data_IF_043064642302
#
_entry.id   IF_043064642302
#
_cell.length_a   1.000
_cell.length_b   1.000
_cell.length_c   1.000
_cell.angle_alpha   90.00
_cell.angle_beta   90.00
_cell.angle_gamma   90.00
#
_symmetry.space_group_name_H-M   'P 1'
#
loop_
_entity.id
_entity.type
_entity.pdbx_description
1 polymer ?
#
# COMPACT_ATOMS: atom_id res chain seq x y z
N UNK A 1 13.60 -21.13 -15.09
CA UNK A 1 14.38 -20.24 -15.62
C UNK A 1 14.97 -19.15 -14.15
N UNK A 2 16.25 -18.68 -14.47
CA UNK A 2 16.60 -18.29 -13.44
C UNK A 2 16.20 -16.57 -13.22
N UNK A 3 15.58 -16.50 -12.10
CA UNK A 3 14.93 -14.90 -11.60
C UNK A 3 16.30 -14.01 -12.02
N UNK A 4 15.81 -12.62 -12.44
CA UNK A 4 16.73 -11.49 -13.03
C UNK A 4 16.18 -10.89 -12.16
N UNK A 5 16.86 -10.42 -10.81
CA UNK A 5 16.55 -8.71 -9.98
C UNK A 5 17.21 -7.96 -10.87
N UNK A 6 16.16 -6.67 -10.53
CA UNK A 6 16.66 -5.31 -11.12
C UNK A 6 17.53 -4.78 -10.37
N UNK A 7 18.87 -4.03 -10.92
CA UNK A 7 20.15 -3.58 -10.44
C UNK A 7 20.07 -2.75 -9.19
N UNK A 8 19.32 -2.42 -8.80
CA UNK A 8 19.16 -1.93 -7.39
C UNK A 8 18.97 -2.87 -6.01
N UNK A 9 18.46 -4.07 -6.23
CA UNK A 9 18.21 -5.09 -5.06
C UNK A 9 19.42 -5.91 -5.51
N UNK A 10 19.78 -6.23 -6.81
CA UNK A 10 20.98 -6.86 -6.84
C UNK A 10 21.88 -6.13 -6.16
N UNK A 11 22.15 -4.98 -6.53
CA UNK A 11 23.48 -4.36 -5.29
C UNK A 11 22.91 -4.29 -4.30
N UNK A 12 22.28 -3.96 -3.83
CA UNK A 12 21.95 -3.98 -2.01
C UNK A 12 22.23 -5.42 -1.22
N UNK A 13 21.60 -6.36 -2.12
CA UNK A 13 21.95 -8.09 -1.50
C UNK A 13 23.52 -7.78 -1.94
N UNK A 14 23.84 -7.64 -3.02
CA UNK A 14 25.58 -7.95 -2.95
C UNK A 14 26.33 -7.33 -1.71
N UNK A 15 25.74 -5.80 -1.35
CA UNK A 15 26.32 -5.11 -0.68
C UNK A 15 26.17 -5.60 1.39
N UNK A 16 25.56 -6.90 1.04
CA UNK A 16 24.29 -7.22 2.58
C UNK A 16 23.70 -5.83 3.41
N UNK A 17 23.54 -4.70 2.62
CA UNK A 17 22.85 -3.70 2.93
C UNK A 17 21.68 -3.82 3.19
N UNK A 18 20.89 -4.30 4.43
CA UNK A 18 19.99 -4.69 4.79
C UNK A 18 18.32 -3.81 4.92
N UNK A 19 18.63 -2.57 4.68
CA UNK A 19 17.90 -1.51 4.44
C UNK A 19 17.31 -1.27 3.18
N UNK A 20 18.25 -1.37 2.30
CA UNK A 20 17.98 -0.66 0.82
C UNK A 20 17.56 -2.23 0.37
N UNK A 21 18.06 -3.56 0.69
CA UNK A 21 17.42 -4.65 0.41
C UNK A 21 15.64 -4.79 0.96
N UNK A 22 15.43 -4.10 1.95
CA UNK A 22 13.35 -4.05 1.90
C UNK A 22 13.30 -3.06 1.33
N UNK A 23 13.94 -2.03 1.32
CA UNK A 23 13.56 -0.63 0.40
C UNK A 23 12.96 -1.49 -1.17
N UNK A 24 14.18 -2.02 -2.03
CA UNK A 24 14.07 -2.27 -2.89
C UNK A 24 12.71 -3.77 -3.32
N UNK A 25 12.72 -4.37 -2.29
CA UNK A 25 11.30 -5.26 -2.30
C UNK A 25 10.12 -4.59 -2.10
N UNK A 26 10.35 -3.46 -1.00
CA UNK A 26 8.87 -2.41 -0.77
C UNK A 26 8.39 -2.38 -2.95
N UNK A 27 9.80 -1.72 -3.22
CA UNK A 27 9.52 -1.11 -4.89
C UNK A 27 9.02 -2.25 -5.50
N UNK A 28 9.53 -3.61 -5.48
CA UNK A 28 8.88 -4.39 -6.36
C UNK A 28 7.54 -4.81 -5.80
N UNK A 29 6.90 -4.75 -4.78
CA UNK A 29 5.54 -5.55 -4.25
C UNK A 29 4.83 -3.67 -4.42
N UNK A 30 5.40 -2.55 -4.79
CA UNK A 30 4.25 -1.45 -5.27
C UNK A 30 4.40 -1.35 -6.65
N UNK A 31 5.06 -1.81 -7.09
CA UNK A 31 4.96 -2.03 -8.97
C UNK A 31 4.34 -3.19 -9.15
N UNK A 32 4.26 -4.12 -8.47
CA UNK A 32 3.09 -5.69 -8.97
C UNK A 32 2.78 -6.13 -7.25
N UNK A 33 1.55 -5.49 -6.94
CA UNK A 33 1.03 -5.96 -5.70
C UNK A 33 0.12 -7.15 -5.88
N UNK A 34 0.32 -7.21 -7.51
CA UNK A 34 -0.90 -8.83 -7.27
C UNK A 34 0.22 -9.87 -7.28
N UNK A 35 1.55 -9.76 -7.37
CA UNK A 35 2.78 -10.81 -7.92
C UNK A 35 2.28 -11.20 -9.02
N UNK A 36 1.95 -10.65 -9.86
CA UNK A 36 1.65 -11.57 -11.73
C UNK A 36 3.08 -11.42 -11.93
N UNK A 37 3.57 -12.95 -12.69
CA UNK A 37 4.61 -13.59 -13.42
C UNK A 37 5.30 -14.04 -11.73
N UNK A 38 5.15 -13.53 -10.69
CA UNK A 38 6.12 -14.42 -9.37
C UNK A 38 6.91 -13.57 -9.14
N UNK A 39 6.87 -11.93 -9.96
CA UNK A 39 7.85 -11.30 -9.76
C UNK A 39 8.62 -10.98 -8.10
N UNK A 40 7.28 -10.73 -7.63
CA UNK A 40 7.59 -10.25 -5.91
C UNK A 40 7.90 -10.84 -5.08
N UNK A 41 8.02 -12.00 -5.19
CA UNK A 41 7.81 -13.58 -4.58
C UNK A 41 9.39 -14.17 -5.09
N UNK A 42 9.65 -14.37 -6.23
CA UNK A 42 11.01 -14.22 -6.95
C UNK A 42 12.21 -13.46 -6.52
N UNK A 43 11.80 -12.14 -6.29
CA UNK A 43 12.66 -11.04 -6.10
C UNK A 43 12.57 -11.21 -4.33
N UNK A 44 12.15 -11.28 -3.50
CA UNK A 44 12.04 -11.93 -2.14
C UNK A 44 13.01 -13.20 -1.79
N UNK A 45 12.87 -14.32 -2.43
CA UNK A 45 13.94 -15.34 -2.28
C UNK A 45 14.75 -15.72 -2.96
N UNK A 46 15.18 -14.90 -3.99
CA UNK A 46 16.67 -14.26 -4.59
C UNK A 46 17.06 -13.30 -3.87
N UNK A 47 16.57 -11.96 -2.69
CA UNK A 47 17.43 -12.20 -1.86
C UNK A 47 17.58 -12.61 -0.40
N UNK A 48 16.59 -13.39 0.27
CA UNK A 48 16.55 -14.28 1.10
C UNK A 48 17.63 -15.45 1.28
N UNK A 49 17.99 -15.71 -0.02
CA UNK A 49 18.93 -16.81 -0.70
C UNK A 49 20.21 -16.57 -0.35
N UNK A 50 21.08 -15.23 -0.09
CA UNK A 50 21.85 -14.73 -0.86
C UNK A 50 22.63 -13.72 0.65
N UNK A 51 21.27 -13.39 1.65
CA UNK A 51 21.76 -12.66 2.94
C UNK A 51 22.61 -13.66 3.89
N UNK A 52 23.09 -12.88 4.54
CA UNK A 52 23.69 -13.66 5.92
C UNK A 52 22.84 -13.46 7.25
N UNK A 53 22.13 -12.45 6.98
CA UNK A 53 21.27 -12.32 8.16
C UNK A 53 19.71 -12.36 7.16
N UNK A 54 18.62 -12.92 8.99
CA UNK A 54 17.35 -13.18 8.26
C UNK A 54 17.04 -11.62 7.59
N UNK A 55 16.18 -12.04 6.26
CA UNK A 55 15.71 -10.71 5.87
C UNK A 55 14.60 -10.26 6.50
N UNK A 56 13.51 -11.09 6.87
CA UNK A 56 12.21 -11.30 7.77
C UNK A 56 12.82 -10.96 8.90
N UNK A 57 11.87 -9.52 9.54
CA UNK A 57 11.53 -9.36 10.83
C UNK A 57 10.39 -10.03 11.59
N UNK A 58 10.16 -10.67 12.58
CA UNK A 58 9.19 -11.38 13.54
C UNK A 58 8.18 -10.10 13.33
N UNK A 59 6.62 -10.99 12.73
CA UNK A 59 5.65 -10.12 13.13
C UNK A 59 5.43 -9.71 14.35
N UNK A 60 5.11 -8.35 14.37
CA UNK A 60 4.95 -7.28 15.40
C UNK A 60 3.22 -7.83 16.35
N UNK A 61 2.44 -8.29 15.47
CA UNK A 61 1.28 -9.00 16.08
C UNK A 61 0.04 -7.75 15.79
N UNK A 62 0.43 -6.46 15.18
CA UNK A 62 -0.44 -5.73 14.85
C UNK A 62 -1.79 -6.16 13.80
N UNK A 63 -3.06 -6.09 14.28
CA UNK A 63 -4.35 -6.21 13.38
C UNK A 63 -3.89 -6.24 11.94
N UNK A 64 -4.20 -6.99 10.90
CA UNK A 64 -4.64 -7.16 9.73
C UNK A 64 -5.99 -7.78 9.54
N UNK A 65 -6.95 -6.49 8.66
CA UNK A 65 -8.39 -6.47 8.51
C UNK A 65 -8.31 -8.08 7.64
N UNK A 66 -9.03 -9.03 8.25
CA UNK A 66 -9.37 -10.58 7.58
C UNK A 66 -10.66 -10.20 6.89
N UNK A 67 -11.33 -9.41 6.55
CA UNK A 67 -12.64 -9.37 6.28
C UNK A 67 -12.28 -8.57 4.67
N UNK A 68 -12.67 -9.36 3.18
CA UNK A 68 -12.39 -9.20 2.04
C UNK A 68 -12.95 -7.70 1.65
N UNK A 69 -14.17 -7.52 2.28
CA UNK A 69 -14.72 -6.93 1.88
C UNK A 69 -14.20 -5.21 2.20
N UNK A 70 -14.16 -5.08 3.55
CA UNK A 70 -13.13 -4.26 3.47
C UNK A 70 -11.62 -3.63 3.06
N UNK A 71 -11.12 -4.81 2.44
CA UNK A 71 -9.84 -4.47 1.69
C UNK A 71 -9.87 -3.59 0.26
N UNK A 72 -9.59 -1.99 0.62
CA UNK A 72 -9.62 -1.40 -0.75
C UNK A 72 -8.16 -0.70 -0.93
N UNK A 73 -8.55 0.12 -2.06
CA UNK A 73 -6.71 0.66 -2.47
C UNK A 73 -6.71 1.58 -1.13
N UNK A 74 -6.92 1.84 -0.54
CA UNK A 74 -6.13 2.92 0.54
C UNK A 74 -5.89 2.06 1.91
N UNK A 75 -6.94 0.98 1.91
CA UNK A 75 -6.09 0.08 2.87
C UNK A 75 -4.44 -0.94 2.50
N UNK A 76 -4.61 -1.04 1.02
CA UNK A 76 -3.54 -1.55 0.54
C UNK A 76 -2.22 -0.64 0.46
N UNK A 77 -2.54 0.70 0.24
CA UNK A 77 -1.71 2.01 0.46
C UNK A 77 -0.90 1.88 2.25
N UNK A 78 -2.18 2.03 3.31
CA UNK A 78 -2.06 1.63 4.59
C UNK A 78 -0.71 0.45 5.25
N UNK A 79 -1.13 -0.88 4.50
CA UNK A 79 -0.33 -1.70 4.61
C UNK A 79 0.89 -1.83 4.30
N UNK A 80 1.27 -1.24 2.87
CA UNK A 80 3.13 -0.90 2.36
C UNK A 80 3.27 0.31 3.51
N UNK A 81 3.12 0.94 3.86
CA UNK A 81 3.33 1.91 4.49
C UNK A 81 3.47 1.41 6.35
N UNK A 82 2.59 0.38 6.81
CA UNK A 82 2.59 -0.47 7.77
C UNK A 82 4.11 -1.50 7.41
N UNK A 83 4.58 -1.78 6.51
CA UNK A 83 5.72 -2.88 5.97
C UNK A 83 6.98 -2.14 6.45
N UNK A 84 7.75 -0.72 6.29
CA UNK A 84 8.41 -0.07 6.48
C UNK A 84 9.01 -0.20 8.08
N UNK A 85 7.64 -0.27 9.11
CA UNK A 85 7.71 -0.10 10.38
C UNK A 85 7.92 -1.67 10.94
N UNK A 86 7.99 -2.51 10.17
CA UNK A 86 8.33 -3.72 10.30
C UNK A 86 7.92 -4.75 8.89
N UNK A 87 8.71 -5.14 8.73
CA UNK A 87 8.99 -6.00 7.32
C UNK A 87 9.19 -7.42 7.61
N UNK A 88 8.04 -8.23 7.98
CA UNK A 88 7.59 -9.05 8.47
C UNK A 88 7.13 -9.95 6.93
N UNK A 89 7.26 -11.39 7.17
CA UNK A 89 7.06 -12.55 5.85
C UNK A 89 5.43 -12.04 5.51
N UNK A 90 4.92 -12.22 6.83
CA UNK A 90 3.46 -12.38 7.12
C UNK A 90 3.04 -10.89 6.19
N UNK A 91 3.43 -9.82 7.07
CA UNK A 91 2.81 -8.43 6.28
C UNK A 91 3.15 -8.61 4.67
N UNK A 92 4.31 -9.11 4.08
CA UNK A 92 4.80 -9.17 2.88
C UNK A 92 3.75 -9.52 2.04
N UNK A 93 3.58 -11.12 2.84
CA UNK A 93 2.59 -11.50 2.03
C UNK A 93 0.60 -11.50 1.58
N UNK A 94 0.30 -10.83 2.81
CA UNK A 94 -1.14 -10.41 3.71
C UNK A 94 -0.94 -8.93 2.29
N UNK A 95 0.08 -8.30 1.98
CA UNK A 95 -0.04 -6.98 1.16
C UNK A 95 -0.36 -7.69 -0.26
N UNK A 96 0.44 -9.08 -0.38
CA UNK A 96 -0.32 -9.58 -1.94
C UNK A 96 -1.33 -10.24 -2.16
N UNK A 97 -1.91 -10.43 -0.67
CA UNK A 97 -3.61 -10.93 -1.03
C UNK A 97 -4.39 -9.89 -1.60
N UNK A 98 -4.12 -9.23 -0.80
CA UNK A 98 -4.91 -7.74 -0.86
C UNK A 98 -4.88 -6.47 -2.00
N UNK A 99 -2.93 -7.37 -2.37
CA UNK A 99 -3.08 -6.38 -3.69
C UNK A 99 -4.41 -7.43 -5.21
N UNK A 100 -4.09 -8.67 -5.02
CA UNK A 100 -4.79 -9.51 -5.88
C UNK A 100 -6.14 -9.22 -5.77
N UNK A 101 -6.97 -8.68 -4.67
CA UNK A 101 -8.21 -8.53 -4.45
C UNK A 101 -8.84 -7.03 -5.09
N UNK A 102 -7.88 -6.18 -4.23
CA UNK A 102 -8.25 -4.34 -5.15
C UNK A 102 -7.53 -4.00 -6.40
N UNK A 103 -7.08 -4.87 -6.92
CA UNK A 103 -6.02 -4.48 -8.37
C UNK A 103 -5.97 -6.23 -9.06
N UNK A 104 -7.46 -6.69 -9.36
CA UNK A 104 -7.37 -8.05 -10.16
C UNK A 104 -6.77 -7.71 -11.93
N UNK A 105 -5.97 -8.41 -11.97
CA UNK A 105 -5.50 -8.65 -13.18
C UNK A 105 -6.51 -8.45 -14.28
N UNK A 106 -6.68 -7.81 -15.22
CA UNK A 106 -7.64 -7.61 -16.26
C UNK A 106 -7.12 -8.18 -17.17
N UNK A 107 -5.96 -9.03 -17.47
CA UNK A 107 -5.53 -9.46 -19.09
C UNK A 107 -5.21 -8.15 -19.85
N UNK A 108 -4.78 -8.37 -21.09
CA UNK A 108 -5.11 -7.45 -22.42
C UNK A 108 -5.91 -7.13 -22.24
N UNK A 109 -6.91 -5.64 -22.27
CA UNK A 109 -8.19 -5.18 -22.00
C UNK A 109 -8.85 -6.30 -23.49
N UNK A 110 -9.94 -6.64 -23.16
CA UNK A 110 -11.02 -7.38 -24.09
C UNK A 110 -11.44 -5.55 -24.97
N UNK A 111 -11.00 -5.07 -25.94
CA UNK A 111 -12.30 -4.03 -25.65
C UNK A 111 -13.44 -4.44 -26.11
N UNK A 112 -14.20 -4.18 -25.07
CA UNK A 112 -15.66 -4.05 -25.11
C UNK A 112 -15.73 -2.28 -25.32
N UNK A 113 -16.63 -2.30 -26.37
CA UNK A 113 -17.37 -0.86 -27.22
C UNK A 113 -17.68 -0.22 -25.81
N UNK A 114 -16.98 1.12 -25.69
CA UNK A 114 -17.05 2.05 -24.88
C UNK A 114 -18.66 2.89 -25.08
N UNK A 115 -19.47 2.63 -24.73
CA UNK A 115 -20.88 3.60 -25.13
C UNK A 115 -20.67 4.46 -24.49
N UNK A 116 -20.70 5.60 -25.41
CA UNK A 116 -20.69 6.82 -26.01
C UNK A 116 -21.22 7.03 -25.87
N UNK A 117 -22.13 7.97 -24.43
CA UNK A 117 -23.15 8.94 -24.57
C UNK A 117 -22.22 9.73 -24.34
N UNK A 118 -22.53 10.74 -26.04
CA UNK A 118 -22.51 11.80 -26.39
C UNK A 118 -23.12 12.46 -25.50
N UNK A 119 -22.67 13.82 -24.98
CA UNK A 119 -23.74 14.87 -24.61
C UNK A 119 -22.60 15.88 -25.17
N UNK A 120 -22.67 16.80 -26.20
CA UNK A 120 -22.40 17.87 -26.53
C UNK A 120 -22.58 18.85 -26.10
N UNK A 121 -22.02 19.80 -25.27
CA UNK A 121 -21.73 21.30 -25.39
C UNK A 121 -20.73 22.23 -25.38
N UNK A 122 -20.45 22.65 -26.78
CA UNK A 122 -19.74 23.30 -26.89
C UNK A 122 -18.89 24.41 -25.91
N UNK A 123 -17.46 24.97 -25.78
CA UNK A 123 -17.15 25.84 -25.42
C UNK A 123 -16.83 27.25 -26.18
N UNK A 124 -17.10 28.27 -25.77
CA UNK A 124 -16.20 29.43 -26.30
C UNK A 124 -15.21 29.71 -25.46
N UNK A 125 -13.91 29.78 -26.14
CA UNK A 125 -12.61 30.24 -25.30
C UNK A 125 -12.88 31.71 -24.99
N UNK A 126 -12.65 31.99 -24.02
CA UNK A 126 -12.46 33.44 -23.49
C UNK A 126 -11.26 33.71 -22.58
N UNK A 127 -10.05 34.44 -22.43
CA UNK A 127 -9.06 34.34 -21.98
C UNK A 127 -9.01 35.32 -20.36
N UNK A 128 -8.80 34.79 -19.23
CA UNK A 128 -8.71 35.90 -18.16
C UNK A 128 -7.37 35.18 -17.13
N UNK A 129 -6.45 35.55 -17.23
CA UNK A 129 -6.01 35.49 -15.89
C UNK A 129 -6.45 36.42 -14.36
N UNK A 130 -6.70 35.28 -13.54
CA UNK A 130 -6.59 36.08 -12.30
C UNK A 130 -6.65 34.81 -11.26
N UNK A 131 -5.80 35.63 -10.33
CA UNK A 131 -5.40 34.51 -8.97
C UNK A 131 -6.57 35.14 -8.09
N UNK A 132 -7.23 33.96 -7.51
CA UNK A 132 -8.28 33.95 -6.54
C UNK A 132 -8.37 32.97 -5.67
N UNK A 133 -7.35 33.12 -3.97
CA UNK A 133 -7.77 32.25 -3.36
C UNK A 133 -9.14 32.11 -3.18
N UNK A 134 -9.59 30.49 -2.62
CA UNK A 134 -10.63 30.41 -2.22
C UNK A 134 -11.33 29.07 -2.13
N UNK A 135 -11.29 28.47 -0.82
CA UNK A 135 -12.73 27.87 -0.39
C UNK A 135 -12.42 26.20 0.11
N UNK A 136 -11.92 26.33 1.19
CA UNK A 136 -11.92 24.81 1.60
C UNK A 136 -13.27 24.16 1.73
N UNK A 137 -13.53 23.22 0.70
CA UNK A 137 -14.71 22.26 0.56
C UNK A 137 -14.98 21.59 2.12
N UNK A 138 -16.07 21.94 2.92
CA UNK A 138 -16.32 21.84 4.06
C UNK A 138 -17.14 20.62 3.79
N UNK A 139 -16.86 19.43 3.65
CA UNK A 139 -17.77 18.58 2.97
C UNK A 139 -16.24 17.12 3.72
N UNK A 140 -15.22 17.45 4.05
CA UNK A 140 -14.69 15.84 4.46
C UNK A 140 -13.80 15.96 5.73
N UNK A 141 -14.94 16.39 6.68
CA UNK A 141 -14.56 16.17 8.28
C UNK A 141 -15.77 15.38 8.60
N UNK A 142 -15.42 13.91 9.68
CA UNK A 142 -16.26 13.38 10.06
C UNK A 142 -15.46 12.11 9.12
N UNK A 143 -14.43 10.83 9.35
CA UNK A 143 -14.63 10.19 10.97
C UNK A 143 -13.72 10.15 11.49
N UNK A 144 -13.11 10.89 12.21
CA UNK A 144 -11.81 10.49 13.29
C UNK A 144 -12.29 10.66 14.54
N UNK A 145 -13.57 9.84 14.64
CA UNK A 145 -14.42 9.68 16.04
C UNK A 145 -14.69 8.60 16.66
N UNK A 146 -14.06 7.45 16.28
CA UNK A 146 -14.51 5.86 17.48
C UNK A 146 -13.64 5.58 17.40
N UNK A 147 -12.11 5.78 17.68
CA UNK A 147 -10.88 5.52 18.27
C UNK A 147 -10.71 6.53 19.26
N UNK A 148 -10.41 7.71 19.38
CA UNK A 148 -10.44 8.45 20.60
C UNK A 148 -10.98 8.33 21.36
N UNK A 149 -12.60 8.68 21.57
CA UNK A 149 -13.44 8.34 22.58
C UNK A 149 -13.20 7.08 23.46
N UNK A 150 -12.90 6.42 23.34
CA UNK A 150 -12.61 4.67 23.80
C UNK A 150 -11.11 5.10 24.66
N UNK A 151 -10.52 5.52 24.36
CA UNK A 151 -8.87 5.78 24.61
C UNK A 151 -8.99 7.19 25.73
N UNK A 152 -9.84 7.85 25.72
CA UNK A 152 -10.20 9.17 26.53
C UNK A 152 -11.07 8.08 27.60
N UNK A 153 -12.00 7.63 27.37
CA UNK A 153 -12.78 7.05 28.59
C UNK A 153 -11.86 5.64 29.59
N UNK A 154 -11.09 5.06 29.02
CA UNK A 154 -9.50 4.68 29.52
C UNK A 154 -8.94 4.58 30.33
N UNK A 155 -8.42 5.92 29.52
CA UNK A 155 -7.34 6.63 30.65
C UNK A 155 -8.54 7.45 31.78
N UNK A 156 -10.00 7.77 31.69
CA UNK A 156 -10.31 8.85 33.05
C UNK A 156 -10.60 7.38 34.17
N UNK A 157 -11.14 5.99 33.16
CA UNK A 157 -11.08 5.03 34.43
C UNK A 157 -9.84 4.73 35.42
N UNK A 158 -8.49 4.53 34.78
CA UNK A 158 -7.12 4.18 35.13
C UNK A 158 -7.16 4.95 36.17
N UNK A 159 -7.42 6.78 36.08
CA UNK A 159 -7.04 7.80 37.20
C UNK A 159 -8.08 7.55 38.47
N UNK A 160 -9.11 7.40 37.95
CA UNK A 160 -10.25 6.82 39.02
C UNK A 160 -9.71 5.95 39.86
N UNK A 161 -9.04 4.75 39.97
CA UNK A 161 -8.70 3.33 40.29
C UNK A 161 -7.65 3.98 41.27
N UNK A 162 -6.92 5.00 41.41
CA UNK A 162 -5.56 5.57 42.10
C UNK A 162 -5.96 6.22 43.06
N UNK A 163 -7.05 6.67 43.53
CA UNK A 163 -7.60 7.44 44.84
C UNK A 163 -8.42 6.80 45.91
#
# INVERSE_FOLDING_TARGET
>A
MTFQPQTFLRDAVSKGDMEQVRVGLSTYLSKNPTNEGNEVTDAAEYAASRLSEPLWLKHDNQHMESEKSKWTTDYLGLLKSDLRNNFSKERFLFIIEVGKVVRPYRGPAKTSPSQTQKLVTQRPVSKSRDIVEGKLNKKWLIIAALGGLLIILLLLFILQDKK
#
